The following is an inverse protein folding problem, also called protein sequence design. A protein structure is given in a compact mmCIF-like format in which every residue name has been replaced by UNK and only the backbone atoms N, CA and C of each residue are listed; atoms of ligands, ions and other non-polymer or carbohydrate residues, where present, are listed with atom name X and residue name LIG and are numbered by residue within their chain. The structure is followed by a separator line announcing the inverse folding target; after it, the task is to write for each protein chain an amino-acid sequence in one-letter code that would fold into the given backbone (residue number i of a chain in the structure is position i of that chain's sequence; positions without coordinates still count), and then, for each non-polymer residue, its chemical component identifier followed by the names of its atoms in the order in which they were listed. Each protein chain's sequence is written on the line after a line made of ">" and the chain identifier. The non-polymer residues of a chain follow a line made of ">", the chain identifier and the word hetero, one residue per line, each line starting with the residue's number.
data_IF_831796635448
#
_entry.id   IF_831796635448
#
_cell.length_a   1.000
_cell.length_b   1.000
_cell.length_c   1.000
_cell.angle_alpha   90.00
_cell.angle_beta   90.00
_cell.angle_gamma   90.00
#
_symmetry.space_group_name_H-M   'P 1'
#
loop_
_entity.id
_entity.type
_entity.pdbx_description
1 polymer ?
#
# COMPACT_ATOMS: atom_id res chain seq x y z
N UNK A 1 -22.75 -20.56 8.28
CA UNK A 1 -21.87 -18.81 8.91
C UNK A 1 -20.66 -18.91 9.80
N UNK A 2 -19.36 -18.72 9.39
CA UNK A 2 -18.62 -19.04 10.26
C UNK A 2 -18.94 -17.45 11.58
N UNK A 3 -18.65 -18.47 13.13
CA UNK A 3 -19.27 -17.85 13.44
C UNK A 3 -18.43 -16.47 13.89
N UNK A 4 -18.73 -14.94 14.41
CA UNK A 4 -18.07 -13.85 14.74
C UNK A 4 -17.07 -14.12 15.39
N UNK A 5 -17.06 -15.05 16.51
CA UNK A 5 -16.14 -15.14 17.65
C UNK A 5 -14.82 -16.03 17.00
N UNK A 6 -14.85 -16.84 16.06
CA UNK A 6 -14.00 -17.57 15.10
C UNK A 6 -12.97 -16.28 13.96
N UNK A 7 -14.10 -15.34 13.29
CA UNK A 7 -13.06 -14.96 12.62
C UNK A 7 -12.12 -13.39 13.64
N UNK A 8 -13.24 -13.24 14.54
CA UNK A 8 -11.84 -11.94 15.63
C UNK A 8 -10.70 -13.33 16.41
N UNK A 9 -10.88 -14.13 16.87
CA UNK A 9 -9.71 -14.88 17.46
C UNK A 9 -8.54 -15.32 15.93
N UNK A 10 -9.52 -15.53 14.94
CA UNK A 10 -8.58 -15.47 13.57
C UNK A 10 -7.46 -14.16 13.26
N UNK A 11 -8.89 -13.03 13.17
CA UNK A 11 -7.34 -12.11 13.67
C UNK A 11 -6.60 -11.44 14.30
N UNK A 12 -7.14 -11.67 15.90
CA UNK A 12 -6.34 -11.41 16.50
C UNK A 12 -4.64 -12.15 16.79
N UNK A 13 -4.51 -13.27 16.09
CA UNK A 13 -3.84 -14.38 15.71
C UNK A 13 -3.09 -14.34 14.69
N UNK A 14 -3.78 -13.93 13.57
CA UNK A 14 -2.84 -12.90 12.21
C UNK A 14 -1.80 -11.85 12.90
N UNK A 15 -2.73 -11.13 13.22
CA UNK A 15 -1.77 -9.64 14.02
C UNK A 15 -0.29 -9.71 14.31
N UNK A 16 0.12 -10.80 15.40
CA UNK A 16 1.58 -10.94 15.73
C UNK A 16 2.54 -11.56 14.51
N UNK A 17 1.61 -12.30 13.92
CA UNK A 17 2.31 -13.48 12.92
C UNK A 17 2.67 -12.26 11.50
N UNK A 18 2.10 -11.11 11.16
CA UNK A 18 2.52 -10.59 9.88
C UNK A 18 3.32 -9.77 10.70
N UNK A 19 3.29 -9.29 11.80
CA UNK A 19 4.31 -8.14 12.33
C UNK A 19 5.57 -9.25 12.50
N UNK A 20 5.74 -9.92 13.16
CA UNK A 20 6.95 -11.57 12.74
C UNK A 20 7.23 -11.36 11.29
N UNK A 21 6.46 -11.64 10.42
CA UNK A 21 7.26 -11.45 9.00
C UNK A 21 7.70 -10.18 8.34
N UNK A 22 6.87 -9.41 8.67
CA UNK A 22 7.39 -7.91 8.49
C UNK A 22 8.54 -7.82 8.65
N UNK A 23 8.75 -8.14 10.20
CA UNK A 23 10.51 -7.80 10.91
C UNK A 23 11.29 -8.74 10.59
N UNK A 24 11.20 -9.75 9.90
CA UNK A 24 12.05 -11.34 9.73
C UNK A 24 12.24 -10.32 8.34
N UNK A 25 11.48 -10.17 7.40
CA UNK A 25 11.82 -9.47 6.04
C UNK A 25 13.31 -7.99 5.99
N UNK A 26 12.39 -7.56 7.21
CA UNK A 26 13.41 -6.25 7.13
C UNK A 26 14.77 -6.85 7.81
N UNK A 27 14.81 -7.59 8.47
CA UNK A 27 16.31 -8.16 9.28
C UNK A 27 17.23 -8.74 7.95
N UNK A 28 16.06 -9.79 7.41
CA UNK A 28 16.81 -10.22 5.80
C UNK A 28 17.27 -9.40 4.98
N UNK A 29 16.35 -8.36 4.74
CA UNK A 29 16.55 -6.77 3.87
C UNK A 29 18.04 -6.18 4.35
N UNK A 30 18.24 -6.22 5.44
CA UNK A 30 19.53 -5.63 5.84
C UNK A 30 20.29 -5.86 5.40
N UNK A 31 20.67 -7.68 5.52
CA UNK A 31 21.85 -8.73 5.16
C UNK A 31 21.85 -9.29 3.97
N UNK A 32 20.99 -8.88 3.03
CA UNK A 32 21.07 -9.30 1.68
C UNK A 32 21.34 -7.73 0.15
N UNK A 33 21.51 -6.76 1.06
CA UNK A 33 22.54 -5.95 0.00
C UNK A 33 21.05 -4.91 -0.56
N UNK A 34 21.21 -3.64 -1.04
CA UNK A 34 19.92 -2.55 -1.05
C UNK A 34 19.09 -2.99 -2.11
N UNK A 35 19.09 -3.59 -3.35
CA UNK A 35 18.86 -3.72 -4.41
C UNK A 35 17.56 -5.13 -3.82
N UNK A 36 18.43 -6.30 -3.44
CA UNK A 36 17.52 -7.15 -2.92
C UNK A 36 16.69 -6.84 -1.64
N UNK A 37 17.06 -6.48 -0.81
CA UNK A 37 16.86 -6.00 0.38
C UNK A 37 15.48 -4.98 0.07
N UNK A 38 15.82 -4.22 -0.96
CA UNK A 38 14.21 -3.52 -0.95
C UNK A 38 13.04 -4.03 -1.93
N UNK A 39 13.63 -4.75 -2.96
CA UNK A 39 12.45 -5.64 -3.33
C UNK A 39 12.08 -6.90 -2.31
N UNK A 40 12.80 -7.12 -1.47
CA UNK A 40 12.06 -8.22 0.10
C UNK A 40 11.18 -7.47 0.73
N UNK A 41 11.88 -5.80 1.00
CA UNK A 41 10.53 -4.87 1.90
C UNK A 41 9.39 -4.45 0.82
N UNK A 42 9.78 -4.33 -0.40
CA UNK A 42 8.21 -3.82 -1.24
C UNK A 42 7.51 -5.15 -1.58
N UNK A 43 7.90 -6.59 -1.27
CA UNK A 43 7.36 -7.78 -1.62
C UNK A 43 6.84 -8.28 -0.58
N UNK A 44 7.77 -8.69 0.69
CA UNK A 44 7.32 -9.39 1.89
C UNK A 44 6.86 -8.21 3.30
N UNK A 45 6.62 -6.90 2.90
CA UNK A 45 6.47 -6.13 3.70
C UNK A 45 5.00 -6.12 3.48
N UNK A 46 4.16 -6.14 2.17
CA UNK A 46 3.27 -6.74 2.15
C UNK A 46 2.59 -7.78 2.16
N UNK A 47 2.96 -8.99 1.98
CA UNK A 47 3.08 -9.57 1.94
C UNK A 47 1.40 -10.40 2.22
N UNK A 48 1.43 -10.10 4.06
CA UNK A 48 0.10 -10.88 4.65
C UNK A 48 -1.04 -10.25 3.80
N UNK A 49 -0.72 -8.80 3.54
CA UNK A 49 -2.41 -8.40 2.95
C UNK A 49 -2.26 -9.08 1.70
N UNK A 50 -1.71 -8.95 0.49
CA UNK A 50 -1.45 -9.87 -0.74
C UNK A 50 -2.06 -11.25 -0.50
N UNK A 51 -1.66 -11.98 0.26
CA UNK A 51 -1.94 -13.37 0.64
C UNK A 51 -3.65 -12.95 0.99
N UNK A 52 -4.16 -12.58 2.08
CA UNK A 52 -5.70 -12.13 2.24
C UNK A 52 -6.34 -11.96 1.26
N UNK A 53 -5.72 -11.13 0.35
CA UNK A 53 -6.59 -10.28 -1.24
C UNK A 53 -6.61 -11.52 -1.72
N UNK A 54 -5.70 -12.51 -2.28
CA UNK A 54 -5.83 -13.57 -2.95
C UNK A 54 -6.72 -14.63 -2.78
N UNK A 55 -6.46 -14.89 -1.33
CA UNK A 55 -7.54 -15.91 -0.86
C UNK A 55 -9.11 -15.52 -0.71
N UNK A 56 -9.31 -14.28 -0.43
CA UNK A 56 -10.50 -13.57 -0.47
C UNK A 56 -11.07 -13.20 -2.33
N UNK A 57 -10.24 -13.25 -3.51
CA UNK A 57 -10.32 -12.87 -5.00
C UNK A 57 -11.04 -14.93 -4.84
N UNK A 58 -9.69 -15.57 -4.61
CA UNK A 58 -10.34 -17.37 -4.90
C UNK A 58 -11.57 -17.39 -4.72
N UNK A 59 -11.90 -16.84 -3.23
CA UNK A 59 -13.37 -16.86 -2.50
C UNK A 59 -14.53 -16.35 -3.29
N UNK A 60 -14.09 -15.07 -4.14
CA UNK A 60 -15.06 -14.37 -5.20
C UNK A 60 -15.46 -13.35 -4.26
N UNK A 61 -14.92 -12.58 -3.43
CA UNK A 61 -15.06 -11.82 -2.16
C UNK A 61 -14.59 -10.54 -2.92
N UNK A 62 -14.93 -10.01 -3.95
CA UNK A 62 -14.36 -8.68 -4.75
C UNK A 62 -14.48 -7.40 -3.87
N UNK A 63 -15.73 -7.47 -3.08
CA UNK A 63 -16.00 -6.42 -2.33
C UNK A 63 -15.14 -6.32 -1.22
N UNK A 64 -14.65 -7.46 -0.40
CA UNK A 64 -14.08 -7.81 0.52
C UNK A 64 -12.32 -7.15 0.23
N UNK A 65 -11.93 -7.63 -0.70
CA UNK A 65 -10.64 -7.16 -1.53
C UNK A 65 -10.35 -5.88 -1.84
N UNK A 66 -11.36 -5.09 -2.21
CA UNK A 66 -11.81 -3.59 -2.58
C UNK A 66 -11.33 -2.93 -1.08
N UNK A 67 -12.44 -3.07 -0.46
CA UNK A 67 -12.70 -2.25 0.99
C UNK A 67 -11.58 -2.80 1.88
N UNK A 68 -10.89 -3.48 1.63
CA UNK A 68 -9.48 -4.00 2.50
C UNK A 68 -8.31 -2.99 1.85
N UNK A 69 -8.40 -3.04 0.76
CA UNK A 69 -7.18 -2.35 -0.28
C UNK A 69 -7.43 -0.90 0.07
N UNK A 70 -8.79 -0.60 -0.01
CA UNK A 70 -9.15 0.71 0.71
C UNK A 70 -9.38 1.11 1.94
N UNK A 71 -8.92 0.73 2.45
CA UNK A 71 -9.04 0.35 4.25
C UNK A 71 -7.15 0.36 4.56
N UNK A 72 -6.21 -0.15 3.90
CA UNK A 72 -4.53 -0.57 4.52
C UNK A 72 -4.46 0.99 3.65
N UNK A 73 -4.78 1.65 2.63
CA UNK A 73 -4.39 2.78 2.01
C UNK A 73 -5.02 4.29 3.02
N UNK A 74 -5.89 4.15 3.73
CA UNK A 74 -6.99 5.36 4.32
C UNK A 74 -5.73 4.94 5.75
N UNK A 75 -5.27 3.42 6.29
CA UNK A 75 -5.31 3.32 7.78
C UNK A 75 -3.24 4.29 6.94
N UNK A 76 -2.45 3.55 6.20
CA UNK A 76 -0.98 4.55 6.35
C UNK A 76 -1.62 5.85 6.26
N UNK A 77 -2.49 6.24 5.46
CA UNK A 77 -2.29 7.85 5.26
C UNK A 77 -2.62 8.83 6.44
N UNK A 78 -4.01 8.18 7.12
CA UNK A 78 -4.31 8.84 8.12
C UNK A 78 -4.30 8.23 9.58
N UNK A 79 -4.48 7.43 9.44
CA UNK A 79 -3.92 6.13 11.22
C UNK A 79 -2.77 6.42 11.74
N UNK A 80 -1.71 5.69 10.66
CA UNK A 80 -0.26 5.80 10.74
C UNK A 80 0.36 7.15 10.72
N UNK A 81 0.24 7.95 9.69
CA UNK A 81 0.74 9.00 9.39
C UNK A 81 0.20 10.26 10.68
N UNK A 82 -1.03 10.11 10.47
CA UNK A 82 -1.63 10.92 11.79
C UNK A 82 -0.94 10.45 13.28
N UNK A 83 -1.22 9.72 13.95
CA UNK A 83 -0.39 8.91 15.01
C UNK A 83 0.94 9.36 15.06
N UNK A 84 1.97 9.11 14.23
CA UNK A 84 3.10 9.03 14.11
C UNK A 84 3.57 10.85 14.17
N UNK A 85 2.85 11.32 13.59
CA UNK A 85 3.19 13.41 14.04
C UNK A 85 2.72 13.60 14.97
N UNK A 86 1.26 13.06 15.59
CA UNK A 86 0.74 13.72 17.02
C UNK A 86 1.32 12.99 17.90
N UNK A 87 2.24 11.69 18.20
CA UNK A 87 2.83 11.05 18.92
C UNK A 87 4.86 11.78 19.10
N UNK A 88 4.98 11.80 17.81
CA UNK A 88 6.07 12.48 17.95
C UNK A 88 6.10 14.04 18.04
N UNK A 89 5.21 14.76 17.42
CA UNK A 89 4.93 16.15 17.98
C UNK A 89 4.62 16.32 19.45
N UNK A 90 4.04 14.97 20.19
CA UNK A 90 3.88 15.39 21.53
C UNK A 90 5.76 14.79 22.03
N UNK A 91 5.95 13.95 21.57
CA UNK A 91 7.42 13.63 22.42
C UNK A 91 8.46 14.76 22.30
N UNK A 92 8.56 15.56 20.93
CA UNK A 92 9.88 16.60 20.24
C UNK A 92 8.76 18.11 20.83
N UNK A 93 8.15 18.57 21.54
CA UNK A 93 7.12 19.80 21.87
C UNK A 93 7.86 20.82 21.62
N UNK A 94 9.12 20.99 21.24
CA UNK A 94 10.10 22.09 21.65
C UNK A 94 11.17 22.17 20.04
N UNK A 95 10.94 20.91 19.46
CA UNK A 95 12.11 20.83 18.19
C UNK A 95 11.04 20.29 16.93
N UNK A 96 11.19 20.73 15.74
CA UNK A 96 10.63 20.98 14.36
C UNK A 96 10.79 19.32 14.09
N UNK A 97 10.37 18.44 13.43
CA UNK A 97 10.27 17.28 12.86
C UNK A 97 10.76 17.09 11.85
N UNK A 98 12.39 16.93 11.58
CA UNK A 98 12.95 16.87 10.43
C UNK A 98 12.41 15.48 9.32
N UNK A 99 12.04 15.65 8.74
CA UNK A 99 11.96 14.92 7.10
C UNK A 99 12.50 15.28 5.97
N UNK A 100 12.64 14.21 4.65
CA UNK A 100 13.18 14.46 3.47
C UNK A 100 12.36 15.42 2.73
N UNK A 101 12.17 16.01 2.49
CA UNK A 101 11.30 16.87 1.15
C UNK A 101 11.20 16.42 0.21
N UNK A 102 12.70 15.71 -0.35
CA UNK A 102 12.22 15.42 -2.32
C UNK A 102 11.62 13.89 -1.89
N UNK A 103 12.08 13.32 -1.15
CA UNK A 103 11.52 11.99 -0.40
C UNK A 103 9.84 11.77 -0.32
N UNK A 104 9.38 12.98 0.53
CA UNK A 104 8.16 13.01 0.96
C UNK A 104 7.07 13.56 -0.17
N UNK A 105 7.61 14.74 -1.16
CA UNK A 105 7.37 14.98 -2.74
C UNK A 105 6.88 14.15 -3.62
N UNK A 106 8.10 12.97 -3.85
CA UNK A 106 8.11 11.46 -4.58
C UNK A 106 6.78 11.00 -4.29
N UNK A 107 7.07 10.49 -3.42
CA UNK A 107 5.97 9.53 -2.53
C UNK A 107 4.45 10.30 -2.86
N UNK A 108 4.07 11.40 -2.30
CA UNK A 108 3.12 12.35 -2.66
C UNK A 108 2.90 12.24 -4.13
N UNK A 109 3.36 12.56 -4.75
CA UNK A 109 3.09 12.89 -5.91
C UNK A 109 2.72 11.44 -6.39
N UNK A 110 3.66 9.82 -6.31
CA UNK A 110 2.84 8.61 -6.73
C UNK A 110 1.61 8.58 -5.97
N UNK A 111 1.08 8.77 -4.70
CA UNK A 111 0.29 8.71 -4.42
C UNK A 111 -1.25 9.46 -4.94
N UNK A 112 -0.54 10.49 -5.44
CA UNK A 112 -1.92 11.44 -6.62
C UNK A 112 -2.27 10.53 -7.29
N UNK A 113 -0.95 10.33 -8.38
CA UNK A 113 -1.08 9.54 -9.79
C UNK A 113 -1.91 7.88 -9.54
N UNK A 114 -1.51 7.13 -8.10
CA UNK A 114 -2.61 6.05 -7.90
C UNK A 114 -3.68 6.74 -7.37
N UNK A 115 -4.44 7.91 -6.77
CA UNK A 115 -5.31 8.21 -6.48
C UNK A 115 -6.25 8.77 -7.90
N UNK A 116 -5.59 8.96 -8.80
CA UNK A 116 -6.18 9.81 -9.94
C UNK A 116 -6.52 8.67 -11.09
N UNK A 117 -5.81 7.63 -11.37
CA UNK A 117 -6.01 5.96 -11.57
C UNK A 117 -7.19 5.68 -11.14
N UNK A 118 -7.66 5.26 -9.91
CA UNK A 118 -8.84 4.90 -9.11
C UNK A 118 -9.79 5.68 -8.96
N UNK A 119 -9.84 7.21 -8.92
CA UNK A 119 -10.95 7.91 -9.64
C UNK A 119 -11.71 7.91 -10.18
N UNK A 120 -10.78 7.81 -11.99
CA UNK A 120 -11.10 7.58 -13.24
C UNK A 120 -12.16 6.36 -13.32
N UNK A 121 -12.12 5.37 -12.88
CA UNK A 121 -12.84 3.89 -13.45
C UNK A 121 -14.06 4.46 -12.04
N UNK A 122 -14.12 4.73 -11.19
CA UNK A 122 -15.04 5.03 -10.19
C UNK A 122 -15.79 5.90 -10.38
N UNK A 123 -15.89 7.50 -11.06
CA UNK A 123 -16.60 8.45 -11.51
C UNK A 123 -17.35 8.07 -12.80
N UNK A 124 -16.31 6.85 -13.51
CA UNK A 124 -17.06 6.51 -14.76
C UNK A 124 -18.12 5.56 -14.51
N UNK A 125 -18.68 5.08 -13.30
CA UNK A 125 -19.43 3.62 -13.03
C UNK A 125 -20.41 4.93 -12.39
N UNK A 126 -20.44 6.25 -11.74
CA UNK A 126 -21.35 6.52 -11.08
C UNK A 126 -21.78 7.89 -12.38
N UNK A 127 -21.04 8.06 -13.43
CA UNK A 127 -21.90 9.11 -14.36
C UNK A 127 -22.80 8.32 -15.65
N UNK A 128 -22.67 6.99 -15.67
CA UNK A 128 -22.85 6.88 -16.73
C UNK A 128 -24.57 6.00 -16.32
N UNK A 129 -25.29 6.26 -17.30
CA UNK A 129 -26.79 5.64 -17.32
C UNK A 129 -27.26 4.91 -17.68
N UNK A 130 -26.56 3.64 -18.64
CA UNK A 130 -26.60 2.40 -18.83
C UNK A 130 -25.45 1.45 -18.08
N UNK A 131 -26.46 0.83 -17.70
CA UNK A 131 -25.67 -0.66 -16.33
C UNK A 131 -24.79 -1.64 -17.24
N UNK A 132 -24.82 -2.32 -18.41
CA UNK A 132 -24.05 -3.45 -18.60
C UNK A 132 -23.11 -2.90 -19.88
N UNK A 133 -23.11 -1.93 -20.78
CA UNK A 133 -22.19 -0.96 -21.35
C UNK A 133 -20.61 -0.85 -20.26
N UNK A 134 -21.94 0.39 -19.34
CA UNK A 134 -20.82 1.01 -18.32
C UNK A 134 -20.21 -0.14 -17.53
N UNK A 135 -20.15 -0.98 -17.42
CA UNK A 135 -19.78 -2.05 -16.25
C UNK A 135 -18.44 -2.69 -17.19
N UNK A 136 -18.85 -3.05 -18.80
CA UNK A 136 -17.30 -3.50 -19.49
C UNK A 136 -16.34 -2.45 -19.28
N UNK A 137 -17.29 -0.89 -19.85
CA UNK A 137 -15.88 -0.30 -20.10
C UNK A 137 -15.33 0.16 -18.50
N UNK A 138 -16.23 -0.01 -17.64
CA UNK A 138 -15.00 0.50 -16.33
C UNK A 138 -14.38 -0.64 -15.51
N UNK A 139 -14.82 -1.68 -16.47
CA UNK A 139 -13.30 -3.01 -16.18
C UNK A 139 -11.90 -2.67 -17.02
N UNK A 140 -12.67 -2.54 -17.94
CA UNK A 140 -11.45 -1.92 -18.85
C UNK A 140 -10.25 -0.79 -18.72
N UNK A 141 -11.28 0.09 -18.18
CA UNK A 141 -10.81 1.18 -17.36
C UNK A 141 -9.51 0.89 -16.63
N UNK A 142 -10.50 -0.09 -15.57
CA UNK A 142 -9.56 -0.32 -14.31
C UNK A 142 -8.71 -1.19 -14.50
N UNK A 143 -8.79 -2.06 -15.87
CA UNK A 143 -7.17 -2.68 -16.19
C UNK A 143 -6.11 -1.44 -16.25
N UNK A 144 -6.74 -0.67 -17.35
CA UNK A 144 -5.67 0.08 -17.73
C UNK A 144 -5.15 0.97 -16.57
N UNK A 145 -6.09 1.25 -16.15
CA UNK A 145 -5.22 1.64 -14.98
C UNK A 145 -4.21 1.44 -14.04
N UNK A 146 -4.59 0.46 -13.73
CA UNK A 146 -4.08 -1.20 -12.75
C UNK A 146 -2.35 -0.99 -14.10
N UNK A 147 -2.42 -1.12 -15.29
CA UNK A 147 -1.14 -1.41 -15.84
C UNK A 147 -0.33 -0.29 -15.67
N UNK A 148 -0.88 0.90 -16.27
CA UNK A 148 -0.25 2.23 -15.78
C UNK A 148 0.59 2.48 -14.58
N UNK A 149 -1.03 2.06 -13.52
CA UNK A 149 0.02 2.31 -11.71
C UNK A 149 1.11 1.09 -11.56
N UNK A 150 1.23 -0.26 -12.49
CA UNK A 150 2.33 -1.59 -12.20
C UNK A 150 3.62 -0.53 -13.05
N UNK A 151 3.55 -0.13 -13.96
CA UNK A 151 4.69 0.90 -14.82
C UNK A 151 5.03 1.74 -13.94
N UNK A 152 4.26 2.89 -13.47
CA UNK A 152 4.72 3.38 -12.44
C UNK A 152 5.62 2.90 -11.27
N UNK A 153 4.84 2.07 -10.68
CA UNK A 153 5.79 1.26 -9.49
C UNK A 153 7.03 0.67 -9.75
N UNK A 154 7.24 -0.04 -10.80
CA UNK A 154 8.50 -0.71 -11.61
C UNK A 154 9.62 0.64 -12.02
N UNK A 155 8.87 1.77 -12.49
CA UNK A 155 9.41 3.06 -12.52
C UNK A 155 10.18 3.45 -11.37
N UNK A 156 9.62 3.98 -10.28
CA UNK A 156 9.43 4.25 -8.90
C UNK A 156 10.67 3.19 -8.32
N UNK A 157 10.21 1.60 -8.51
CA UNK A 157 11.67 0.96 -8.12
C UNK A 157 13.09 1.27 -8.73
N UNK A 158 12.87 1.19 -10.05
CA UNK A 158 14.25 1.21 -10.81
C UNK A 158 15.01 2.72 -10.34
N UNK A 159 14.28 3.63 -9.80
CA UNK A 159 14.53 5.24 -9.37
C UNK A 159 14.93 4.88 -8.16
N UNK A 160 14.54 4.16 -7.11
CA UNK A 160 14.73 4.12 -5.61
C UNK A 160 15.75 3.23 -5.64
N UNK A 161 15.96 1.76 -5.95
CA UNK A 161 17.14 0.48 -6.02
C UNK A 161 17.60 1.09 -6.89
N UNK A 162 18.47 1.53 -7.63
CA UNK A 162 19.23 2.02 -8.86
C UNK A 162 19.79 3.26 -8.81
N UNK A 163 18.95 4.59 -9.45
CA UNK A 163 19.28 5.63 -10.13
C UNK A 163 19.80 6.23 -8.95
N UNK A 164 18.99 6.67 -7.52
CA UNK A 164 18.88 7.40 -7.12
C UNK A 164 18.92 6.58 -5.69
N UNK A 165 19.90 5.83 -5.18
CA UNK A 165 19.99 4.89 -3.85
C UNK A 165 20.28 6.29 -3.22
N UNK A 166 21.24 7.02 -3.00
CA UNK A 166 22.12 7.96 -1.97
C UNK A 166 20.48 8.66 -1.52
N UNK A 167 19.42 9.00 -2.13
CA UNK A 167 18.36 9.56 -1.85
C UNK A 167 17.72 8.39 -0.55
N UNK A 168 17.47 7.58 -0.43
CA UNK A 168 17.27 6.71 0.37
C UNK A 168 17.98 5.72 1.70
N UNK A 169 19.22 5.70 1.06
CA UNK A 169 20.12 5.08 2.54
C UNK A 169 19.91 6.32 3.35
N UNK A 170 19.66 6.06 4.33
CA UNK A 170 19.83 6.79 5.49
C UNK A 170 21.69 7.47 5.98
N UNK A 171 21.78 8.25 5.61
CA UNK A 171 22.69 8.88 6.21
C UNK A 171 23.16 8.61 7.92
N UNK A 172 23.99 7.78 8.07
CA UNK A 172 23.99 7.28 9.78
C UNK A 172 24.35 8.79 10.25
#
# INVERSE_FOLDING_TARGET
>A
MMQPWVFALSLLGLTPLAERVSFLTEQIAFYTGPTVGGLLNATCGNATELIIAIFALYGRKIDVVKYSLLGSILSNLLLVLGTSLFCGGIANLRKEQKYDRKQADVNSLLLLLALLCHMLPLLFKYAAASSDITAKATLQLSRASSIVMLIGYFAYLVFQLWTHREFFEAQE
#
